data_IF_774046629521
#
_entry.id   IF_774046629521
#
_cell.length_a   1.000
_cell.length_b   1.000
_cell.length_c   1.000
_cell.angle_alpha   90.00
_cell.angle_beta   90.00
_cell.angle_gamma   90.00
#
_symmetry.space_group_name_H-M   'P 1'
#
loop_
_entity.id
_entity.type
_entity.pdbx_description
1 polymer ?
#
# COMPACT_ATOMS: atom_id res chain seq x y z
N UNK A 1 7.52 -8.24 -16.46
CA UNK A 1 7.17 -8.55 -14.80
C UNK A 1 7.07 -10.40 -14.86
N UNK A 2 6.76 -10.88 -16.34
CA UNK A 2 6.98 -12.32 -16.03
C UNK A 2 8.34 -12.96 -15.65
N UNK A 3 7.98 -13.73 -14.63
CA UNK A 3 8.85 -14.70 -13.83
C UNK A 3 9.67 -13.60 -12.79
N UNK A 4 8.99 -12.83 -12.41
CA UNK A 4 9.02 -11.72 -11.33
C UNK A 4 7.98 -12.23 -9.75
N UNK A 5 8.80 -12.21 -8.50
CA UNK A 5 7.17 -12.22 -7.22
C UNK A 5 7.42 -10.69 -7.51
N UNK A 6 5.73 -10.78 -7.26
CA UNK A 6 4.91 -9.28 -7.31
C UNK A 6 4.25 -8.85 -6.13
N UNK A 7 4.60 -8.29 -5.22
CA UNK A 7 3.65 -7.99 -3.96
C UNK A 7 2.85 -6.27 -4.04
N UNK A 8 1.81 -5.60 -4.46
CA UNK A 8 1.36 -4.40 -4.51
C UNK A 8 0.47 -4.08 -3.54
N UNK A 9 0.21 -3.15 -3.05
CA UNK A 9 -0.60 -2.68 -1.62
C UNK A 9 -0.88 -1.19 -2.17
N UNK A 10 -1.65 -0.78 -1.29
CA UNK A 10 -2.62 0.37 -1.57
C UNK A 10 -3.64 0.66 -0.57
N UNK A 11 -3.78 2.14 0.30
CA UNK A 11 -4.66 2.17 1.19
C UNK A 11 -6.19 2.93 0.34
N UNK A 12 -7.30 2.54 0.75
CA UNK A 12 -8.34 3.32 -0.21
C UNK A 12 -8.44 4.61 0.86
N UNK A 13 -7.57 5.33 1.35
CA UNK A 13 -7.98 6.68 1.56
C UNK A 13 -8.81 7.01 2.56
N UNK A 14 -9.66 5.94 3.10
CA UNK A 14 -10.21 6.28 4.36
C UNK A 14 -9.45 6.37 5.51
N UNK A 15 -9.62 6.68 7.06
CA UNK A 15 -8.97 6.71 7.98
C UNK A 15 -9.09 5.37 8.66
N UNK A 16 -7.96 4.82 8.93
CA UNK A 16 -7.36 3.53 9.59
C UNK A 16 -6.66 3.53 10.84
N UNK A 17 -5.48 2.61 11.31
CA UNK A 17 -5.25 2.48 12.79
C UNK A 17 -4.18 3.48 12.66
N UNK A 18 -3.70 3.96 11.78
CA UNK A 18 -2.28 5.20 11.88
C UNK A 18 -3.16 6.76 11.53
N UNK A 19 -3.73 6.32 11.20
CA UNK A 19 -4.30 8.05 11.24
C UNK A 19 -4.82 8.79 12.16
N UNK A 20 -4.47 9.18 13.42
CA UNK A 20 -4.39 9.58 14.69
C UNK A 20 -3.79 10.64 14.57
N UNK A 21 -4.14 11.37 15.33
CA UNK A 21 -3.19 13.04 15.91
C UNK A 21 -2.20 12.55 16.86
N UNK A 22 -1.23 13.55 16.10
CA UNK A 22 0.31 13.26 17.00
C UNK A 22 1.22 12.48 16.40
N UNK A 23 0.54 11.21 14.99
CA UNK A 23 1.32 10.90 14.35
C UNK A 23 1.33 11.07 13.10
N UNK A 24 1.24 12.83 12.18
CA UNK A 24 1.01 12.97 11.29
C UNK A 24 2.13 12.63 10.79
N UNK A 25 1.97 12.45 9.13
CA UNK A 25 3.40 12.35 8.15
C UNK A 25 4.18 12.73 8.04
N UNK A 26 3.98 14.44 8.51
CA UNK A 26 5.30 15.21 8.46
C UNK A 26 4.94 16.11 9.68
N UNK A 27 6.16 16.67 10.02
CA UNK A 27 6.39 17.51 10.67
C UNK A 27 5.46 18.79 10.66
N UNK A 28 4.37 19.22 11.48
CA UNK A 28 4.25 20.95 11.06
C UNK A 28 2.75 20.39 10.38
N UNK A 29 2.77 19.26 9.71
CA UNK A 29 1.10 19.01 9.13
C UNK A 29 0.13 18.84 10.36
N UNK A 30 -1.27 19.53 9.62
CA UNK A 30 -2.25 19.55 10.60
C UNK A 30 -2.51 18.17 10.38
N UNK A 31 -3.63 17.61 11.61
CA UNK A 31 -4.01 16.55 11.47
C UNK A 31 -5.18 16.37 10.57
N UNK A 32 -6.14 17.57 10.21
CA UNK A 32 -6.91 17.52 9.25
C UNK A 32 -6.52 17.78 7.78
N UNK A 33 -5.37 18.54 7.29
CA UNK A 33 -4.54 18.27 5.89
C UNK A 33 -4.13 16.68 5.95
N UNK A 34 -3.43 15.98 6.71
CA UNK A 34 -3.50 14.61 6.65
C UNK A 34 -4.75 13.75 6.19
N UNK A 35 -5.87 13.78 6.74
CA UNK A 35 -7.04 12.99 6.62
C UNK A 35 -7.38 13.50 5.05
N UNK A 36 -7.54 14.96 4.98
CA UNK A 36 -7.89 15.33 3.39
C UNK A 36 -7.11 14.60 2.41
N UNK A 37 -6.04 15.70 2.67
CA UNK A 37 -4.92 15.45 1.22
C UNK A 37 -4.64 14.20 1.70
N UNK A 38 -4.04 13.41 2.36
CA UNK A 38 -3.51 12.23 2.59
C UNK A 38 -4.56 11.07 2.14
N UNK A 39 -6.02 11.10 2.40
CA UNK A 39 -6.83 10.62 1.67
C UNK A 39 -7.13 10.72 0.14
N UNK A 40 -7.25 11.95 -0.27
CA UNK A 40 -7.00 12.19 -1.47
C UNK A 40 -6.06 11.21 -2.39
N UNK A 41 -4.78 11.88 -1.98
CA UNK A 41 -3.80 10.94 -2.29
C UNK A 41 -3.70 9.04 -2.41
N UNK A 42 -3.88 8.63 -1.44
CA UNK A 42 -4.23 7.19 -1.34
C UNK A 42 -5.69 6.82 -1.94
N UNK A 43 -6.79 7.33 -2.32
CA UNK A 43 -8.09 7.00 -3.46
C UNK A 43 -7.68 7.08 -4.64
N UNK A 44 -6.69 7.91 -5.03
CA UNK A 44 -5.82 8.45 -6.61
C UNK A 44 -5.28 7.04 -6.60
N UNK A 45 -4.38 6.75 -5.66
CA UNK A 45 -2.75 5.54 -5.60
C UNK A 45 -3.81 4.42 -6.04
N UNK A 46 -4.58 4.12 -5.20
CA UNK A 46 -5.33 3.00 -5.14
C UNK A 46 -5.78 2.76 -6.47
N UNK A 47 -7.10 3.93 -7.38
CA UNK A 47 -7.38 3.68 -8.49
C UNK A 47 -6.03 3.22 -9.49
N UNK A 48 -5.07 3.99 -9.47
CA UNK A 48 -3.96 3.54 -10.17
C UNK A 48 -3.76 1.86 -9.89
N UNK A 49 -3.47 1.50 -8.66
CA UNK A 49 -2.81 0.02 -8.61
C UNK A 49 -4.06 -0.66 -8.72
N UNK A 50 -5.31 -0.53 -8.73
CA UNK A 50 -6.40 -1.36 -9.32
C UNK A 50 -6.07 -1.80 -10.50
N UNK A 51 -5.70 -0.71 -11.41
CA UNK A 51 -5.61 -0.55 -12.96
C UNK A 51 -4.54 -1.19 -13.19
N UNK A 52 -3.20 -1.45 -12.46
CA UNK A 52 -2.27 -2.22 -12.67
C UNK A 52 -2.28 -3.55 -12.50
N UNK A 53 -3.34 -3.96 -11.33
CA UNK A 53 -3.43 -5.38 -11.07
C UNK A 53 -4.28 -6.08 -12.14
N UNK A 54 -5.83 -5.27 -12.68
CA UNK A 54 -6.45 -6.03 -13.85
C UNK A 54 -5.77 -5.94 -14.98
N UNK A 55 -4.88 -5.43 -15.26
CA UNK A 55 -4.00 -5.54 -16.41
C UNK A 55 -2.88 -6.60 -16.15
N UNK A 56 -2.48 -7.02 -15.24
CA UNK A 56 -1.39 -8.02 -14.80
C UNK A 56 -2.23 -9.45 -14.74
N UNK A 57 -3.62 -9.40 -14.30
CA UNK A 57 -4.38 -10.31 -14.76
C UNK A 57 -5.02 -10.93 -15.77
N UNK A 58 -5.11 -9.57 -16.87
CA UNK A 58 -5.37 -9.81 -17.81
C UNK A 58 -4.30 -10.50 -18.64
N UNK A 59 -3.14 -10.29 -18.64
CA UNK A 59 -1.78 -10.64 -19.32
C UNK A 59 -1.67 -12.61 -18.53
N UNK A 60 -1.98 -12.75 -17.96
CA UNK A 60 -1.89 -13.95 -16.62
C UNK A 60 -0.67 -13.77 -16.32
N UNK A 61 -0.21 -12.65 -15.48
CA UNK A 61 0.79 -12.30 -14.71
C UNK A 61 0.67 -12.31 -13.13
N UNK A 62 0.99 -13.31 -12.35
CA UNK A 62 1.01 -13.93 -11.01
C UNK A 62 1.24 -13.09 -10.22
N UNK A 63 -0.03 -11.78 -9.44
CA UNK A 63 0.46 -10.88 -8.19
C UNK A 63 -0.34 -11.02 -7.13
N UNK A 64 0.66 -10.58 -5.82
CA UNK A 64 0.10 -10.44 -4.51
C UNK A 64 -0.37 -9.61 -4.20
N UNK A 65 -1.59 -9.02 -4.35
CA UNK A 65 -2.78 -7.53 -4.30
C UNK A 65 -3.07 -7.57 -2.93
N UNK A 66 -2.81 -5.97 -1.94
CA UNK A 66 -3.30 -5.97 -0.81
C UNK A 66 -4.23 -5.11 -1.07
N UNK A 67 -5.38 -4.92 -1.32
CA UNK A 67 -6.17 -3.05 -1.79
C UNK A 67 -7.19 -3.38 -0.78
N UNK A 68 -7.95 -3.91 0.02
CA UNK A 68 -9.08 -3.64 0.57
C UNK A 68 -9.00 -2.82 2.08
N UNK A 69 -7.35 -2.71 2.51
CA UNK A 69 -6.59 -1.96 3.70
C UNK A 69 -7.33 -0.52 3.51
N UNK A 70 -8.08 -0.12 5.20
CA UNK A 70 -7.81 1.07 5.27
C UNK A 70 -6.84 1.88 5.45
N UNK A 71 -6.96 3.25 5.37
CA UNK A 71 -5.70 4.15 5.66
C UNK A 71 -5.27 5.26 4.60
N UNK A 72 -5.00 6.07 5.61
CA UNK A 72 -4.48 7.57 4.72
C UNK A 72 -3.25 7.70 4.71
N UNK A 73 -2.25 8.58 3.98
CA UNK A 73 -1.03 8.44 3.77
C UNK A 73 0.09 8.82 4.99
N UNK A 74 -0.38 7.47 5.79
CA UNK A 74 0.62 7.53 7.22
C UNK A 74 1.80 6.52 7.15
N UNK A 75 2.62 6.56 8.03
CA UNK A 75 3.78 6.32 7.70
C UNK A 75 3.52 4.66 8.61
N UNK A 76 2.95 3.91 9.39
CA UNK A 76 2.60 3.13 10.02
C UNK A 76 2.39 1.65 8.83
N UNK A 77 1.28 2.28 7.87
CA UNK A 77 1.27 1.43 6.69
C UNK A 77 2.55 1.09 6.25
N UNK A 78 3.66 1.94 5.57
CA UNK A 78 4.55 1.69 5.06
C UNK A 78 5.61 1.00 5.90
N UNK A 79 5.19 0.51 7.36
CA UNK A 79 5.98 -0.37 8.36
C UNK A 79 5.85 -0.94 8.03
N UNK A 80 4.26 -1.80 7.55
CA UNK A 80 3.33 -3.06 7.89
C UNK A 80 3.77 -3.62 6.86
N UNK A 81 3.46 -2.71 5.51
CA UNK A 81 4.06 -3.48 3.83
C UNK A 81 5.26 -4.64 4.00
N UNK A 82 6.40 -3.81 3.83
CA UNK A 82 7.09 -4.95 3.85
C UNK A 82 7.46 -5.93 4.42
N UNK A 83 6.89 -5.83 5.92
CA UNK A 83 6.58 -7.52 6.66
C UNK A 83 5.61 -8.27 5.89
N UNK A 84 4.37 -7.86 5.25
CA UNK A 84 4.04 -8.68 4.39
C UNK A 84 4.26 -9.23 3.11
N UNK A 85 5.20 -8.35 2.81
CA UNK A 85 5.82 -8.46 1.31
C UNK A 85 7.27 -9.25 1.48
N UNK A 86 7.47 -9.23 2.66
CA UNK A 86 8.98 -9.86 2.95
C UNK A 86 8.93 -12.11 3.14
N UNK A 87 8.09 -12.51 2.60
CA UNK A 87 7.79 -14.07 2.53
C UNK A 87 7.19 -14.47 1.40
N UNK A 88 7.15 -13.17 0.26
CA UNK A 88 7.17 -13.55 -0.72
C UNK A 88 8.24 -13.30 -1.42
N UNK A 89 8.81 -12.57 -1.12
CA UNK A 89 10.24 -11.39 -1.43
C UNK A 89 11.29 -12.67 -1.44
N UNK A 90 11.41 -12.93 -0.16
CA UNK A 90 11.91 -13.86 0.61
C UNK A 90 12.69 -15.63 -0.46
N UNK A 91 11.05 -15.80 -0.65
CA UNK A 91 10.95 -17.14 -1.40
C UNK A 91 11.24 -16.73 -2.97
N UNK A 92 11.18 -15.89 -3.47
CA UNK A 92 11.82 -15.68 -4.81
C UNK A 92 13.37 -15.78 -4.98
N UNK A 93 13.70 -15.45 -4.01
CA UNK A 93 15.33 -15.37 -3.71
C UNK A 93 15.99 -16.46 -2.83
N UNK A 94 15.23 -17.13 -3.04
CA UNK A 94 15.59 -18.57 -1.81
C UNK A 94 16.25 -18.32 -0.57
N UNK A 95 15.81 -17.44 0.27
CA UNK A 95 16.03 -16.78 1.31
C UNK A 95 14.68 -16.97 2.34
N UNK A 96 15.15 -17.51 3.56
CA UNK A 96 14.69 -17.84 5.04
C UNK A 96 13.77 -16.47 5.17
N UNK A 97 12.12 -16.54 5.20
CA UNK A 97 11.30 -15.59 5.53
C UNK A 97 11.31 -15.25 6.81
#
# INVERSE_FOLDING_TARGET
>A
MRGKALYLSSRNGLPGTYDVPGQERAAGESFATQIVAGGAIEAATNACTHQLVDRLEALDIPVTAELDADGTHSWGYWEDDPRKAWPILAESMGAEA
#
